data_IF_374527708411
#
_entry.id   IF_374527708411
#
_cell.length_a   1.000
_cell.length_b   1.000
_cell.length_c   1.000
_cell.angle_alpha   90.00
_cell.angle_beta   90.00
_cell.angle_gamma   90.00
#
_symmetry.space_group_name_H-M   'P 1'
#
loop_
_entity.id
_entity.type
_entity.pdbx_description
1 polymer ?
#
# COMPACT_ATOMS: atom_id res chain seq x y z
N UNK A 1 18.59 -72.08 -11.21
CA UNK A 1 19.08 -71.14 -12.95
C UNK A 1 17.88 -70.35 -12.85
N UNK A 2 17.43 -69.25 -12.88
CA UNK A 2 17.13 -68.39 -13.72
C UNK A 2 15.44 -68.39 -14.06
N UNK A 3 14.21 -67.35 -13.59
CA UNK A 3 14.09 -66.78 -13.81
C UNK A 3 13.36 -66.21 -14.72
N UNK A 4 11.94 -65.60 -14.87
CA UNK A 4 10.61 -64.85 -15.37
C UNK A 4 9.62 -64.91 -14.80
N UNK A 5 9.21 -63.88 -14.00
CA UNK A 5 8.72 -62.33 -14.32
C UNK A 5 7.78 -61.95 -14.39
N UNK A 6 6.45 -62.01 -14.03
CA UNK A 6 4.76 -61.37 -13.73
C UNK A 6 5.57 -59.84 -14.61
N UNK A 7 5.01 -58.93 -15.05
CA UNK A 7 5.08 -57.62 -14.68
C UNK A 7 4.01 -57.36 -14.45
N UNK A 8 3.56 -56.54 -13.66
CA UNK A 8 2.39 -55.90 -12.84
C UNK A 8 2.66 -54.24 -12.99
N UNK A 9 1.98 -53.38 -14.33
CA UNK A 9 1.86 -52.03 -14.88
C UNK A 9 1.54 -51.32 -13.62
N UNK A 10 1.98 -50.91 -12.32
CA UNK A 10 1.76 -50.26 -11.53
C UNK A 10 1.88 -48.74 -12.01
N UNK A 11 0.76 -48.05 -12.78
CA UNK A 11 1.31 -46.90 -13.07
C UNK A 11 1.13 -45.99 -12.18
N UNK A 12 2.12 -45.73 -11.15
CA UNK A 12 2.23 -44.24 -10.38
C UNK A 12 1.96 -43.31 -11.19
N UNK A 13 0.65 -42.82 -11.16
CA UNK A 13 0.25 -41.40 -11.14
C UNK A 13 1.10 -40.33 -10.51
N UNK A 14 2.10 -39.82 -10.74
CA UNK A 14 2.73 -38.79 -10.26
C UNK A 14 1.89 -37.97 -10.05
N UNK A 15 1.51 -37.36 -8.88
CA UNK A 15 0.58 -36.08 -8.68
C UNK A 15 2.17 -35.71 -8.71
N UNK A 16 1.89 -34.47 -10.04
CA UNK A 16 2.52 -33.25 -9.96
C UNK A 16 1.82 -32.06 -9.30
N UNK A 17 1.47 -32.62 -8.16
CA UNK A 17 1.08 -31.05 -7.29
C UNK A 17 2.34 -30.60 -8.00
N UNK A 18 2.32 -29.75 -8.66
CA UNK A 18 3.11 -28.25 -8.83
C UNK A 18 2.97 -27.88 -7.62
N UNK A 19 4.32 -27.45 -6.71
CA UNK A 19 4.18 -27.08 -5.29
C UNK A 19 3.38 -25.79 -5.39
N UNK A 20 2.69 -25.40 -4.80
CA UNK A 20 2.71 -23.96 -4.62
C UNK A 20 3.46 -23.53 -3.98
N UNK A 21 4.76 -23.02 -4.69
CA UNK A 21 6.04 -22.89 -3.87
C UNK A 21 5.61 -22.28 -2.63
N UNK A 22 5.85 -22.67 -1.40
CA UNK A 22 5.59 -21.91 -0.22
C UNK A 22 5.88 -20.83 0.39
N UNK A 23 4.62 -19.33 -0.49
CA UNK A 23 4.97 -18.34 -0.02
C UNK A 23 5.47 -18.03 1.57
N UNK A 24 6.81 -17.32 1.30
CA UNK A 24 7.16 -16.85 2.34
C UNK A 24 6.24 -15.99 3.41
N UNK A 25 6.12 -16.26 5.04
CA UNK A 25 5.38 -16.04 5.48
C UNK A 25 6.08 -14.94 6.48
N UNK A 26 5.14 -13.55 6.25
CA UNK A 26 5.68 -12.78 7.29
C UNK A 26 5.75 -12.94 8.98
N UNK A 27 6.58 -12.39 9.42
CA UNK A 27 6.70 -12.39 11.16
C UNK A 27 5.79 -11.64 11.62
N UNK A 28 4.47 -11.87 12.33
CA UNK A 28 4.00 -10.28 13.17
C UNK A 28 5.03 -9.64 13.85
N UNK A 29 4.57 -8.18 13.90
CA UNK A 29 5.19 -7.30 14.42
C UNK A 29 5.32 -7.54 16.03
N UNK A 30 4.25 -8.31 16.48
CA UNK A 30 3.92 -8.62 17.99
C UNK A 30 4.94 -9.69 18.36
N UNK A 31 5.58 -10.43 17.44
CA UNK A 31 6.71 -11.33 17.86
C UNK A 31 8.04 -11.17 17.58
N UNK A 32 8.31 -9.37 17.54
CA UNK A 32 9.37 -8.94 17.17
C UNK A 32 9.55 -7.76 18.42
N UNK A 33 10.75 -7.99 18.87
CA UNK A 33 11.31 -6.84 19.85
C UNK A 33 12.47 -6.57 19.26
N UNK A 34 12.55 -4.88 19.23
CA UNK A 34 13.61 -4.11 18.52
C UNK A 34 14.07 -3.54 19.38
N UNK A 35 15.42 -3.99 20.04
CA UNK A 35 16.20 -3.69 21.14
C UNK A 35 17.40 -2.93 20.12
N UNK A 36 17.51 -2.65 19.19
CA UNK A 36 18.93 -1.83 18.81
C UNK A 36 18.97 -0.13 19.01
N UNK A 37 20.03 0.38 19.17
CA UNK A 37 20.39 1.75 19.72
C UNK A 37 19.86 2.77 18.71
N UNK A 38 19.38 2.33 16.86
CA UNK A 38 18.98 2.82 15.94
C UNK A 38 17.56 3.27 15.90
N UNK A 39 16.51 2.04 16.29
CA UNK A 39 15.12 1.85 16.06
C UNK A 39 14.49 1.77 17.18
N UNK A 40 15.06 1.46 17.96
CA UNK A 40 14.35 1.48 19.23
C UNK A 40 14.03 2.93 19.69
N UNK A 41 14.88 3.99 19.60
CA UNK A 41 14.42 5.39 19.96
C UNK A 41 13.60 5.94 19.26
N UNK A 42 13.70 5.56 17.87
CA UNK A 42 12.73 6.12 16.77
C UNK A 42 11.18 5.87 16.67
N UNK A 43 11.24 4.11 17.26
CA UNK A 43 10.05 3.60 17.47
C UNK A 43 9.53 4.59 18.83
N UNK A 44 9.72 4.83 20.01
CA UNK A 44 9.66 5.31 20.91
C UNK A 44 9.56 6.78 20.57
N UNK A 45 10.04 7.50 19.84
CA UNK A 45 9.62 8.86 19.58
C UNK A 45 8.37 8.88 18.81
N UNK A 46 7.99 7.81 17.87
CA UNK A 46 7.24 7.99 17.03
C UNK A 46 5.78 7.69 17.95
N UNK A 47 6.10 6.79 18.88
CA UNK A 47 4.74 6.52 19.98
C UNK A 47 4.54 7.61 21.02
N UNK A 48 5.59 8.53 20.90
CA UNK A 48 5.56 9.25 21.89
C UNK A 48 5.29 11.39 21.74
N UNK A 49 5.75 10.83 20.47
CA UNK A 49 5.85 12.67 19.96
C UNK A 49 5.13 12.71 18.37
N UNK A 50 5.43 11.91 17.62
CA UNK A 50 5.03 12.15 16.04
C UNK A 50 3.40 11.09 16.02
N UNK A 51 2.75 10.59 16.19
CA UNK A 51 1.87 9.93 16.24
C UNK A 51 0.91 10.67 17.60
N UNK A 52 1.58 11.78 18.68
CA UNK A 52 0.86 12.45 19.26
C UNK A 52 0.66 13.72 18.78
N UNK A 53 1.21 13.86 17.98
CA UNK A 53 1.77 15.50 16.94
C UNK A 53 0.37 15.08 16.17
N UNK A 54 0.10 14.00 15.58
CA UNK A 54 -1.11 13.99 14.32
C UNK A 54 -2.25 14.35 14.90
N UNK A 55 -2.41 13.23 16.47
CA UNK A 55 -3.66 13.38 16.79
C UNK A 55 -3.96 14.90 17.26
N UNK A 56 -3.31 15.81 17.57
CA UNK A 56 -3.53 17.28 17.93
C UNK A 56 -3.72 17.53 16.65
N UNK A 57 -3.33 17.46 15.91
CA UNK A 57 -3.52 17.85 14.27
C UNK A 57 -4.67 18.08 13.75
N UNK A 58 -4.91 16.59 13.81
CA UNK A 58 -6.17 16.17 13.13
C UNK A 58 -7.32 16.71 14.10
N UNK A 59 -7.13 16.48 15.55
CA UNK A 59 -8.04 17.40 16.09
C UNK A 59 -8.44 19.35 16.02
N UNK A 60 -7.11 19.45 15.88
CA UNK A 60 -6.93 21.35 15.67
C UNK A 60 -7.85 21.59 14.11
N UNK A 61 -7.76 20.27 13.11
CA UNK A 61 -8.38 20.88 11.73
C UNK A 61 -9.79 20.84 11.32
N UNK A 62 -10.22 19.99 13.04
CA UNK A 62 -11.42 18.87 12.54
C UNK A 62 -11.89 17.81 11.73
N UNK A 63 -10.43 17.40 10.95
CA UNK A 63 -10.60 15.74 10.44
C UNK A 63 -10.35 15.02 11.46
N UNK A 64 -11.17 13.92 11.62
CA UNK A 64 -11.21 12.54 12.67
C UNK A 64 -11.42 11.75 11.50
N UNK A 65 -11.16 11.87 9.97
CA UNK A 65 -11.66 11.03 8.88
C UNK A 65 -10.49 10.23 8.37
N UNK A 66 -9.86 9.75 9.50
CA UNK A 66 -8.67 8.92 9.24
C UNK A 66 -8.43 7.49 9.62
N UNK A 67 -8.64 7.14 8.89
CA UNK A 67 -8.33 5.32 9.26
C UNK A 67 -6.89 4.87 9.88
N UNK A 68 -5.77 5.92 9.41
CA UNK A 68 -4.64 5.63 9.01
C UNK A 68 -4.26 6.05 10.54
N UNK A 69 -4.79 6.53 11.23
CA UNK A 69 -4.51 7.03 12.98
C UNK A 69 -4.83 5.89 13.52
N UNK A 70 -6.27 5.40 13.43
CA UNK A 70 -6.52 4.09 14.20
C UNK A 70 -5.43 2.98 13.84
N UNK A 71 -5.06 2.58 12.42
CA UNK A 71 -4.09 1.64 12.12
C UNK A 71 -2.75 1.88 13.27
N UNK A 72 -2.47 3.34 12.92
CA UNK A 72 -1.17 3.20 13.72
C UNK A 72 -1.26 3.29 14.97
N UNK A 73 -2.53 3.44 15.78
CA UNK A 73 -2.55 3.64 17.45
C UNK A 73 -2.91 2.15 17.63
N UNK A 74 -3.45 1.35 16.55
CA UNK A 74 -3.80 -0.16 16.45
C UNK A 74 -2.43 -1.11 16.98
N UNK A 75 -1.08 -0.49 15.76
CA UNK A 75 0.18 -1.35 16.23
C UNK A 75 1.04 -0.51 17.41
N UNK A 76 0.75 0.83 18.26
CA UNK A 76 1.00 0.90 19.63
C UNK A 76 0.50 0.05 20.32
N UNK A 77 -1.18 -0.34 20.54
CA UNK A 77 -1.56 -0.88 21.58
C UNK A 77 -1.33 -2.37 21.24
N UNK A 78 -1.26 -3.07 20.40
CA UNK A 78 -0.46 -4.47 19.91
C UNK A 78 1.00 -5.04 20.68
N UNK A 79 1.60 -3.71 20.90
CA UNK A 79 3.27 -3.55 21.27
C UNK A 79 2.87 -3.28 22.87
N UNK A 80 2.12 -2.02 23.40
CA UNK A 80 1.98 -1.77 24.95
C UNK A 80 0.41 -0.69 24.75
N UNK A 81 0.10 -2.02 25.67
CA UNK A 81 -1.90 -1.22 26.27
C UNK A 81 -1.42 -0.20 26.65
N UNK A 82 -2.43 0.62 26.44
CA UNK A 82 -2.50 2.34 27.18
C UNK A 82 -4.71 2.24 26.71
N UNK A 83 -5.12 2.06 28.21
CA UNK A 83 -6.54 2.41 28.09
C UNK A 83 -6.93 3.52 27.59
N UNK A 84 -5.98 4.49 28.02
CA UNK A 84 -6.48 5.88 27.54
C UNK A 84 -6.45 6.03 26.30
N UNK A 85 -5.29 6.02 25.12
CA UNK A 85 -5.44 5.45 23.92
C UNK A 85 -6.61 4.64 23.52
N UNK A 86 -6.68 3.37 23.54
CA UNK A 86 -7.58 2.43 23.32
C UNK A 86 -9.60 3.33 23.35
N UNK A 87 -9.60 4.17 24.49
CA UNK A 87 -10.74 4.81 25.06
C UNK A 87 -10.55 5.80 23.92
N UNK A 88 -10.15 6.71 23.43
CA UNK A 88 -10.03 7.51 22.88
C UNK A 88 -10.39 7.20 21.46
N UNK A 89 -9.20 6.42 21.27
CA UNK A 89 -9.24 5.81 19.27
C UNK A 89 -10.63 5.08 18.97
N UNK A 90 -11.86 4.28 19.87
CA UNK A 90 -12.80 4.15 20.07
C UNK A 90 -13.59 5.18 19.19
N UNK A 91 -13.46 5.76 19.95
CA UNK A 91 -14.43 7.70 19.45
C UNK A 91 -13.85 7.61 18.24
N UNK A 92 -12.86 7.57 17.59
CA UNK A 92 -12.31 7.78 16.04
C UNK A 92 -13.22 6.34 15.44
N UNK A 93 -13.34 5.38 15.97
CA UNK A 93 -13.88 4.07 15.03
C UNK A 93 -15.23 4.16 15.18
N UNK A 94 -15.79 4.92 16.28
CA UNK A 94 -17.48 5.16 15.53
C UNK A 94 -17.35 6.21 14.98
N UNK A 95 -16.80 6.99 14.79
CA UNK A 95 -17.46 7.90 13.90
C UNK A 95 -16.77 7.10 12.21
N UNK A 96 -15.55 6.70 12.19
CA UNK A 96 -15.18 5.87 10.87
C UNK A 96 -16.36 5.04 10.56
N UNK A 97 -17.03 4.17 11.66
CA UNK A 97 -18.11 3.22 11.29
C UNK A 97 -19.19 3.46 11.07
N UNK A 98 -19.64 5.17 11.40
CA UNK A 98 -20.65 5.79 11.10
C UNK A 98 -20.87 6.21 9.83
N UNK A 99 -19.34 6.99 9.44
CA UNK A 99 -18.92 7.80 7.87
C UNK A 99 -19.00 6.03 6.85
N UNK A 100 -19.18 5.05 7.26
CA UNK A 100 -18.80 3.89 6.16
C UNK A 100 -20.05 3.28 5.88
N UNK A 101 -21.15 3.52 7.16
CA UNK A 101 -22.59 2.86 7.31
C UNK A 101 -23.63 3.89 6.71
N UNK A 102 -23.18 4.97 6.35
CA UNK A 102 -23.96 6.26 5.33
C UNK A 102 -23.99 5.84 4.02
N UNK A 103 -22.65 5.04 3.39
CA UNK A 103 -22.27 4.55 2.26
C UNK A 103 -23.19 3.62 1.55
N UNK A 104 -23.09 2.81 2.59
CA UNK A 104 -23.61 1.40 2.48
C UNK A 104 -24.90 1.32 1.96
N UNK A 105 -25.54 2.56 1.67
CA UNK A 105 -26.82 2.97 1.08
C UNK A 105 -26.79 2.66 -0.73
N UNK A 106 -25.33 3.05 -1.31
CA UNK A 106 -25.13 3.04 -2.45
C UNK A 106 -24.31 2.51 -3.18
N UNK A 107 -24.60 1.50 -4.24
CA UNK A 107 -23.17 0.90 -5.04
C UNK A 107 -22.30 2.60 -5.21
N UNK A 108 -22.53 3.62 -5.74
CA UNK A 108 -21.64 4.55 -5.98
C UNK A 108 -20.47 5.40 -5.03
N UNK A 109 -21.76 5.14 -3.94
CA UNK A 109 -20.90 5.33 -2.69
C UNK A 109 -19.82 4.48 -2.24
N UNK A 110 -20.74 3.67 -1.55
CA UNK A 110 -19.70 2.39 -0.83
C UNK A 110 -18.69 1.69 -1.46
N UNK A 111 -18.11 1.76 -3.30
CA UNK A 111 -17.36 1.78 -3.85
C UNK A 111 -15.98 2.63 -3.73
N UNK A 112 -16.25 4.02 -3.29
CA UNK A 112 -15.47 4.85 -2.77
C UNK A 112 -14.78 4.53 -1.11
N UNK A 113 -15.28 3.83 -0.56
CA UNK A 113 -15.05 3.40 0.80
C UNK A 113 -13.36 3.13 0.73
N UNK A 114 -12.24 3.80 1.63
CA UNK A 114 -11.22 3.66 1.14
C UNK A 114 -10.51 2.08 1.51
N UNK A 115 -9.34 1.68 1.08
CA UNK A 115 -8.82 0.45 1.39
C UNK A 115 -7.99 0.61 2.70
N UNK A 116 -7.70 1.94 3.09
CA UNK A 116 -7.39 2.39 4.82
C UNK A 116 -8.38 1.83 5.71
N UNK A 117 -9.68 2.06 5.45
CA UNK A 117 -10.78 1.46 6.31
C UNK A 117 -10.70 0.37 6.31
N UNK A 118 -10.14 -0.76 5.68
CA UNK A 118 -10.11 -2.17 5.54
C UNK A 118 -8.49 -2.37 6.47
N UNK A 119 -7.83 -1.73 6.08
CA UNK A 119 -6.56 -2.20 7.23
C UNK A 119 -6.69 -1.81 7.94
N UNK A 120 -7.44 -0.50 8.57
CA UNK A 120 -7.35 0.00 9.54
C UNK A 120 -8.90 -1.18 10.80
N UNK A 121 -9.34 -1.09 10.18
CA UNK A 121 -10.22 -2.59 10.75
C UNK A 121 -9.75 -3.74 11.01
N UNK A 122 -8.67 -4.61 10.25
CA UNK A 122 -7.97 -5.70 10.83
C UNK A 122 -6.86 -5.27 11.58
N UNK A 123 -6.41 -4.20 11.86
CA UNK A 123 -5.30 -3.99 12.55
C UNK A 123 -6.09 -3.39 13.96
N UNK A 124 -7.26 -3.04 14.03
CA UNK A 124 -8.08 -2.63 15.40
C UNK A 124 -8.15 -3.65 16.03
N UNK A 125 -9.12 -4.71 14.71
CA UNK A 125 -9.54 -6.16 15.55
C UNK A 125 -8.04 -6.57 16.13
N UNK A 126 -6.85 -6.97 15.85
CA UNK A 126 -5.84 -8.02 16.36
C UNK A 126 -5.38 -7.13 17.47
N UNK A 127 -5.26 -5.66 17.55
CA UNK A 127 -4.59 -5.14 18.73
C UNK A 127 -5.63 -5.49 20.05
N UNK A 128 -6.99 -5.38 19.64
CA UNK A 128 -7.88 -5.02 20.46
C UNK A 128 -9.35 -5.90 20.92
N UNK A 129 -9.28 -7.22 19.63
CA UNK A 129 -10.18 -8.33 19.65
C UNK A 129 -11.72 -7.49 19.13
N UNK A 130 -11.96 -5.80 19.35
CA UNK A 130 -12.90 -5.54 18.73
C UNK A 130 -13.54 -5.60 17.74
N UNK A 131 -14.68 -6.21 17.24
CA UNK A 131 -14.73 -6.09 16.00
C UNK A 131 -16.39 -5.42 15.65
N UNK A 132 -16.37 -4.09 16.11
CA UNK A 132 -17.30 -3.18 15.38
C UNK A 132 -16.75 -2.78 14.17
N UNK A 133 -15.91 -2.32 13.52
CA UNK A 133 -15.07 -1.84 12.79
C UNK A 133 -15.00 -2.88 11.65
N UNK A 134 -14.44 -3.77 11.96
CA UNK A 134 -14.32 -4.98 11.65
C UNK A 134 -16.06 -5.71 10.80
N UNK A 135 -16.61 -5.70 11.57
CA UNK A 135 -18.08 -5.82 11.03
C UNK A 135 -18.53 -4.71 10.00
N UNK A 136 -18.76 -3.78 10.08
CA UNK A 136 -18.65 -2.91 9.16
C UNK A 136 -17.44 -2.78 7.69
N UNK A 137 -16.26 -3.19 8.24
CA UNK A 137 -15.59 -3.22 7.30
C UNK A 137 -16.07 -4.89 6.13
N UNK A 138 -16.62 -5.55 6.58
CA UNK A 138 -17.30 -7.09 6.02
C UNK A 138 -18.79 -6.45 5.55
N UNK A 139 -19.52 -5.67 6.04
CA UNK A 139 -20.80 -5.44 5.25
C UNK A 139 -20.39 -5.01 4.12
N UNK A 140 -19.46 -3.61 4.13
CA UNK A 140 -19.48 -3.06 3.04
C UNK A 140 -18.74 -3.56 1.94
N UNK A 141 -17.74 -4.57 2.22
CA UNK A 141 -17.09 -5.67 1.43
C UNK A 141 -18.11 -5.91 1.00
N UNK A 142 -19.07 -6.99 1.17
CA UNK A 142 -20.70 -7.51 0.61
C UNK A 142 -21.34 -6.33 -0.02
N UNK A 143 -21.78 -5.50 0.00
CA UNK A 143 -22.15 -4.41 -0.79
C UNK A 143 -21.28 -3.90 -1.92
N UNK A 144 -20.61 -4.05 -1.95
CA UNK A 144 -18.97 -4.06 -3.07
C UNK A 144 -19.23 -5.04 -4.10
N UNK A 145 -19.06 -6.41 -3.59
CA UNK A 145 -19.17 -7.53 -3.95
C UNK A 145 -20.61 -7.92 -4.80
N UNK A 146 -21.96 -7.28 -4.24
CA UNK A 146 -22.56 -7.95 -4.89
C UNK A 146 -23.37 -6.82 -5.90
N UNK A 147 -22.21 -5.34 -5.98
CA UNK A 147 -22.51 -4.20 -6.87
C UNK A 147 -21.35 -4.50 -8.46
N UNK A 148 -20.19 -4.78 -8.22
CA UNK A 148 -19.04 -5.05 -8.88
C UNK A 148 -18.73 -6.16 -9.13
N UNK A 149 -18.09 -6.64 -10.40
CA UNK A 149 -17.59 -7.95 -10.99
C UNK A 149 -17.93 -8.26 -11.68
N UNK A 150 -17.84 -9.34 -12.28
CA UNK A 150 -17.87 -9.90 -13.50
C UNK A 150 -19.13 -9.76 -13.88
N UNK A 151 -19.59 -9.57 -14.97
CA UNK A 151 -21.34 -8.70 -15.30
C UNK A 151 -21.89 -8.10 -14.67
N UNK A 152 -21.08 -7.38 -13.23
CA UNK A 152 -21.80 -6.49 -13.02
C UNK A 152 -21.31 -4.64 -13.16
N UNK A 153 -21.45 -3.99 -12.41
CA UNK A 153 -20.48 -2.58 -12.48
C UNK A 153 -19.15 -2.93 -12.03
N UNK A 154 -18.35 -2.30 -13.26
CA UNK A 154 -17.19 -1.81 -13.13
C UNK A 154 -16.52 -0.42 -12.48
N UNK A 155 -15.58 -0.23 -12.15
CA UNK A 155 -14.79 0.94 -11.22
C UNK A 155 -13.68 1.17 -11.42
N UNK A 156 -13.22 2.16 -11.82
CA UNK A 156 -11.39 2.23 -12.07
C UNK A 156 -11.49 3.63 -10.70
N UNK A 157 -10.75 3.32 -10.15
CA UNK A 157 -10.47 4.02 -8.66
C UNK A 157 -9.03 5.20 -9.49
N UNK A 158 -9.39 6.76 -9.27
CA UNK A 158 -8.45 7.48 -9.54
C UNK A 158 -7.48 7.18 -8.68
N UNK A 159 -7.31 6.88 -7.24
CA UNK A 159 -6.07 6.36 -6.68
C UNK A 159 -6.31 5.20 -6.10
N UNK A 160 -5.32 4.48 -6.44
CA UNK A 160 -5.27 2.70 -5.93
C UNK A 160 -5.10 2.85 -4.43
N UNK A 161 -5.60 1.71 -4.04
CA UNK A 161 -5.61 1.56 -2.63
C UNK A 161 -6.69 0.28 -1.78
N UNK A 162 -7.79 0.49 -2.64
CA UNK A 162 -9.00 -0.41 -2.34
C UNK A 162 -8.72 -2.07 -2.35
N UNK A 163 -7.91 -2.35 -3.25
CA UNK A 163 -7.62 -3.72 -3.54
C UNK A 163 -6.23 -3.98 -2.63
N UNK A 164 -5.76 -3.12 -2.06
CA UNK A 164 -4.71 -3.40 -0.87
C UNK A 164 -5.66 -4.04 0.34
N UNK A 165 -6.80 -3.00 0.46
CA UNK A 165 -7.90 -3.54 1.87
C UNK A 165 -8.38 -4.76 1.75
N UNK A 166 -8.75 -4.94 0.50
CA UNK A 166 -9.48 -6.03 0.14
C UNK A 166 -8.67 -7.59 0.24
N UNK A 167 -7.30 -7.23 -0.32
CA UNK A 167 -6.31 -8.55 0.39
C UNK A 167 -6.06 -8.17 1.67
N UNK A 168 -6.06 -6.85 2.50
CA UNK A 168 -5.84 -7.61 4.27
C UNK A 168 -6.69 -7.82 4.71
N UNK A 169 -8.27 -7.76 3.98
CA UNK A 169 -8.89 -8.92 4.44
C UNK A 169 -9.30 -9.81 4.01
N UNK A 170 -8.58 -10.14 2.87
CA UNK A 170 -8.37 -11.32 2.77
C UNK A 170 -7.58 -12.59 3.54
N UNK A 171 -6.19 -11.92 3.62
CA UNK A 171 -5.57 -12.64 5.05
C UNK A 171 -6.13 -12.41 5.97
N UNK A 172 -7.12 -11.70 6.72
CA UNK A 172 -7.51 -11.71 7.48
C UNK A 172 -8.61 -12.81 7.89
N UNK A 173 -9.77 -13.07 7.05
CA UNK A 173 -10.61 -13.81 6.93
C UNK A 173 -10.56 -15.26 6.07
N UNK A 174 -9.43 -15.10 5.45
CA UNK A 174 -9.32 -16.62 4.17
C UNK A 174 -10.71 -16.72 2.78
N UNK A 175 -11.27 -15.37 3.20
CA UNK A 175 -12.55 -15.49 2.02
C UNK A 175 -12.07 -15.38 0.37
N UNK A 176 -11.75 -15.99 -0.09
CA UNK A 176 -11.18 -15.88 -1.60
C UNK A 176 -12.15 -14.79 -2.43
N UNK A 177 -13.05 -14.47 -1.78
CA UNK A 177 -13.65 -13.74 -2.54
C UNK A 177 -13.27 -12.18 -2.92
N UNK A 178 -12.75 -11.76 -1.67
CA UNK A 178 -11.74 -10.79 -1.16
C UNK A 178 -10.81 -10.61 -2.52
N UNK A 179 -10.01 -11.42 -2.42
CA UNK A 179 -9.03 -11.24 -3.66
C UNK A 179 -9.19 -11.27 -4.70
N UNK A 180 -10.29 -12.33 -5.32
CA UNK A 180 -10.87 -12.53 -6.52
C UNK A 180 -11.23 -10.79 -6.62
N UNK A 181 -11.90 -10.03 -6.01
CA UNK A 181 -12.40 -9.30 -6.42
C UNK A 181 -11.55 -8.00 -6.29
N UNK A 182 -9.83 -7.78 -5.79
CA UNK A 182 -9.01 -7.36 -5.90
C UNK A 182 -8.62 -7.41 -7.22
N UNK A 183 -8.46 -8.51 -7.73
CA UNK A 183 -7.74 -8.56 -8.70
C UNK A 183 -8.85 -8.59 -9.62
N UNK A 184 -10.42 -8.52 -10.22
CA UNK A 184 -11.53 -7.59 -10.92
C UNK A 184 -11.23 -6.13 -10.87
N UNK A 185 -10.82 -5.80 -10.16
CA UNK A 185 -10.52 -4.12 -10.10
C UNK A 185 -8.66 -4.27 -10.81
N UNK A 186 -7.90 -4.61 -10.43
CA UNK A 186 -6.37 -4.28 -11.18
C UNK A 186 -6.89 -5.20 -12.45
N UNK A 187 -7.63 -6.03 -13.14
CA UNK A 187 -7.84 -6.24 -14.69
C UNK A 187 -8.55 -5.57 -15.42
N UNK A 188 -9.56 -4.55 -14.77
CA UNK A 188 -10.33 -3.78 -15.61
C UNK A 188 -9.57 -2.37 -15.67
N UNK A 189 -8.48 -1.89 -14.73
CA UNK A 189 -7.75 -0.78 -15.19
C UNK A 189 -6.99 -0.94 -16.08
N UNK A 190 -7.21 0.42 -17.34
CA UNK A 190 -6.65 0.46 -18.42
C UNK A 190 -7.73 0.08 -19.31
N UNK A 191 -8.91 -0.37 -19.37
CA UNK A 191 -9.38 -0.64 -20.32
C UNK A 191 -10.42 0.59 -20.94
N UNK A 192 -11.37 0.06 -22.27
CA UNK A 192 -11.63 1.42 -22.88
C UNK A 192 -13.05 1.89 -22.29
N UNK A 193 -13.49 0.66 -22.20
CA UNK A 193 -15.06 0.33 -21.48
C UNK A 193 -15.29 1.00 -20.50
N UNK A 194 -14.60 2.12 -19.79
CA UNK A 194 -14.90 2.94 -18.54
C UNK A 194 -14.76 4.34 -18.91
N UNK A 195 -15.96 5.37 -18.39
CA UNK A 195 -16.00 6.50 -18.65
C UNK A 195 -15.29 7.46 -17.50
N UNK A 196 -13.87 7.87 -18.22
CA UNK A 196 -13.11 8.71 -17.26
C UNK A 196 -13.41 9.94 -17.30
N UNK A 197 -13.45 11.13 -16.34
CA UNK A 197 -13.57 12.44 -16.17
C UNK A 197 -12.29 13.14 -16.04
N UNK A 198 -12.31 14.34 -15.91
CA UNK A 198 -11.63 15.29 -15.46
C UNK A 198 -10.36 15.23 -15.80
N UNK A 199 -9.01 15.08 -14.88
CA UNK A 199 -7.38 15.31 -15.38
C UNK A 199 -7.15 13.58 -15.22
N UNK A 200 -7.88 12.46 -15.05
CA UNK A 200 -7.81 10.95 -15.43
C UNK A 200 -8.36 11.11 -17.14
N UNK A 201 -9.13 11.57 -17.46
CA UNK A 201 -9.12 11.34 -19.14
C UNK A 201 -8.16 12.32 -20.06
N UNK A 202 -7.25 13.30 -19.45
CA UNK A 202 -6.63 14.04 -20.45
C UNK A 202 -5.25 13.01 -20.11
N UNK A 203 -4.76 12.49 -18.97
CA UNK A 203 -3.61 11.59 -19.00
C UNK A 203 -3.84 10.55 -18.05
N UNK A 204 -4.17 9.71 -18.66
CA UNK A 204 -4.16 7.96 -18.29
C UNK A 204 -2.99 7.77 -17.63
N UNK A 205 -1.90 7.76 -17.76
CA UNK A 205 -0.39 7.72 -17.17
C UNK A 205 -0.45 8.02 -15.77
N UNK A 206 -1.32 8.87 -15.56
CA UNK A 206 -1.13 9.61 -13.58
C UNK A 206 -1.82 9.08 -12.99
N UNK A 207 -2.60 7.78 -13.43
CA UNK A 207 -3.44 6.98 -12.43
C UNK A 207 -3.20 5.72 -13.06
N UNK A 208 -2.06 5.04 -14.09
CA UNK A 208 -1.79 3.79 -14.59
C UNK A 208 -3.14 3.08 -15.15
N UNK A 209 -3.90 3.83 -16.12
CA UNK A 209 -5.00 3.66 -16.16
C UNK A 209 -4.07 4.02 -17.67
N UNK A 210 -3.29 3.97 -18.48
CA UNK A 210 -2.75 4.00 -20.30
C UNK A 210 -3.07 2.92 -20.45
N UNK A 211 -2.72 1.77 -20.73
CA UNK A 211 -3.06 0.28 -20.93
C UNK A 211 -3.42 -0.58 -19.49
N UNK A 212 -3.90 -1.79 -20.19
CA UNK A 212 -4.58 -3.02 -19.32
C UNK A 212 -2.99 -3.49 -18.54
N UNK A 213 -3.29 -3.67 -17.49
CA UNK A 213 -1.99 -3.83 -16.03
C UNK A 213 -0.81 -4.75 -16.61
N UNK A 214 -1.66 -5.63 -17.07
CA UNK A 214 -0.79 -6.95 -17.72
C UNK A 214 0.47 -6.41 -19.33
N UNK A 215 0.00 -5.57 -19.53
CA UNK A 215 0.72 -4.86 -21.13
C UNK A 215 1.07 -3.86 -20.89
N UNK A 216 1.32 -3.22 -19.61
CA UNK A 216 2.49 -2.17 -18.51
C UNK A 216 3.98 -2.51 -18.57
N UNK A 217 4.87 -2.17 -19.18
CA UNK A 217 6.28 -2.32 -18.97
C UNK A 217 6.82 -1.48 -18.42
N UNK A 218 6.56 -0.22 -18.14
CA UNK A 218 7.15 0.69 -17.37
C UNK A 218 6.14 1.70 -16.17
N UNK A 219 7.14 1.86 -15.25
CA UNK A 219 6.73 2.66 -14.25
C UNK A 219 6.77 4.20 -14.37
N UNK A 220 5.31 4.75 -14.56
CA UNK A 220 4.68 5.54 -15.08
C UNK A 220 3.85 6.56 -14.29
N UNK A 221 3.52 7.63 -14.03
CA UNK A 221 2.43 8.44 -13.40
C UNK A 221 3.06 8.80 -12.20
N UNK A 222 1.68 9.05 -11.32
CA UNK A 222 2.33 9.49 -9.75
C UNK A 222 2.91 8.40 -9.03
N UNK A 223 4.04 8.60 -8.47
CA UNK A 223 4.50 7.75 -7.44
C UNK A 223 3.48 7.04 -6.38
N UNK A 224 3.29 7.64 -5.93
CA UNK A 224 2.56 6.68 -4.90
C UNK A 224 1.46 5.86 -5.36
N UNK A 225 0.19 6.18 -6.40
CA UNK A 225 -0.67 5.41 -7.06
C UNK A 225 -0.18 4.21 -7.53
N UNK A 226 0.75 4.25 -8.71
CA UNK A 226 1.78 3.55 -9.13
C UNK A 226 2.09 2.38 -8.19
N UNK A 227 2.67 3.03 -6.88
CA UNK A 227 3.42 1.97 -6.09
C UNK A 227 2.22 1.37 -5.06
N UNK A 228 0.98 1.85 -5.11
CA UNK A 228 -0.31 1.00 -4.67
C UNK A 228 -0.76 0.22 -5.58
N UNK A 229 -0.79 0.10 -6.93
CA UNK A 229 -1.17 -0.86 -7.79
C UNK A 229 -0.02 -1.10 -8.32
N UNK A 230 0.87 -1.73 -7.87
CA UNK A 230 2.21 -2.58 -7.71
C UNK A 230 2.17 -3.27 -6.38
N UNK A 231 1.62 -2.66 -5.22
CA UNK A 231 1.78 -3.67 -3.81
C UNK A 231 0.44 -4.86 -3.91
N UNK A 232 -1.07 -4.40 -4.57
CA UNK A 232 -1.87 -5.55 -4.81
C UNK A 232 -1.53 -6.42 -5.81
N UNK A 233 -0.96 -5.75 -6.99
CA UNK A 233 -0.77 -6.39 -7.92
C UNK A 233 0.50 -7.82 -7.62
N UNK A 234 1.59 -7.56 -6.48
CA UNK A 234 2.54 -8.69 -6.37
C UNK A 234 2.22 -9.68 -6.10
N UNK A 235 0.46 -9.13 -5.04
CA UNK A 235 -0.24 -10.22 -4.09
C UNK A 235 -1.01 -11.37 -5.29
N UNK A 236 -1.99 -10.72 -6.08
CA UNK A 236 -2.58 -11.21 -7.21
C UNK A 236 -1.66 -11.78 -8.53
N UNK A 237 -0.67 -11.71 -8.66
CA UNK A 237 0.39 -12.80 -9.06
C UNK A 237 1.12 -13.66 -8.48
N UNK A 238 0.82 -13.66 -6.91
CA UNK A 238 1.22 -15.29 -6.06
C UNK A 238 -0.33 -15.89 -5.74
N UNK A 239 -1.44 -15.06 -6.15
CA UNK A 239 -2.85 -15.49 -5.90
C UNK A 239 -2.83 -16.44 -6.72
N UNK A 240 -3.03 -16.18 -8.09
CA UNK A 240 -3.45 -16.52 -9.24
C UNK A 240 -2.58 -17.42 -10.18
N UNK A 241 -1.44 -17.55 -9.66
CA UNK A 241 -0.29 -18.39 -10.35
C UNK A 241 -0.65 -18.33 -11.18
N UNK A 242 -0.42 -17.06 -12.03
CA UNK A 242 -0.59 -16.73 -13.43
C UNK A 242 0.28 -16.09 -14.00
N UNK A 243 1.42 -17.14 -14.69
CA UNK A 243 2.95 -16.54 -14.79
C UNK A 243 2.69 -14.73 -15.94
N UNK A 244 1.92 -14.34 -16.01
CA UNK A 244 1.56 -13.20 -17.02
C UNK A 244 1.60 -11.89 -16.00
N UNK A 245 1.21 -12.14 -14.83
CA UNK A 245 1.31 -11.41 -13.92
C UNK A 245 2.20 -10.34 -13.33
N UNK A 246 3.03 -12.06 -12.93
CA UNK A 246 4.65 -11.94 -12.68
C UNK A 246 5.62 -11.42 -13.58
N UNK A 247 5.16 -11.67 -15.18
CA UNK A 247 5.60 -11.22 -15.95
C UNK A 247 5.75 -9.50 -16.25
N UNK A 248 4.62 -9.02 -15.91
CA UNK A 248 4.05 -7.63 -16.16
C UNK A 248 4.96 -6.87 -14.57
N UNK A 249 4.79 -7.82 -13.92
CA UNK A 249 5.49 -7.10 -12.33
C UNK A 249 7.09 -6.85 -12.52
N UNK A 250 7.67 -8.05 -13.15
CA UNK A 250 9.26 -7.95 -13.06
C UNK A 250 9.32 -6.59 -13.94
N UNK A 251 8.71 -6.82 -15.48
CA UNK A 251 9.23 -5.44 -16.07
C UNK A 251 9.23 -3.94 -15.79
N UNK A 252 7.45 -3.73 -14.68
CA UNK A 252 7.68 -2.89 -14.19
C UNK A 252 8.57 -2.42 -13.09
N UNK A 253 8.74 -2.86 -12.29
CA UNK A 253 10.10 -2.93 -11.32
C UNK A 253 11.40 -2.60 -11.76
N UNK A 254 11.68 -3.85 -12.91
CA UNK A 254 13.30 -3.59 -13.57
C UNK A 254 13.22 -2.30 -14.14
N UNK A 255 12.20 -1.68 -14.50
CA UNK A 255 11.93 -0.33 -15.22
C UNK A 255 12.57 0.77 -13.93
N UNK A 256 11.81 0.63 -12.85
CA UNK A 256 11.96 1.40 -11.56
C UNK A 256 12.80 1.84 -11.04
N UNK A 257 13.32 0.47 -10.86
CA UNK A 257 14.59 0.25 -9.74
C UNK A 257 15.72 0.75 -10.65
N UNK A 258 16.25 -0.28 -11.94
CA UNK A 258 17.40 0.27 -12.74
C UNK A 258 17.39 1.56 -13.78
N UNK A 259 16.03 2.34 -13.73
CA UNK A 259 16.06 3.51 -14.27
C UNK A 259 15.57 4.84 -13.97
N UNK A 260 14.66 4.54 -12.80
CA UNK A 260 13.92 5.50 -12.29
C UNK A 260 13.92 5.74 -10.84
N UNK A 261 15.05 5.00 -9.88
CA UNK A 261 14.89 4.89 -8.41
C UNK A 261 16.25 5.83 -8.43
N UNK A 262 15.85 6.93 -7.52
CA UNK A 262 17.13 7.51 -6.47
C UNK A 262 18.34 6.84 -5.74
N UNK A 263 19.47 6.98 -5.48
CA UNK A 263 20.76 6.34 -4.94
C UNK A 263 19.73 6.21 -3.35
N UNK A 264 18.85 7.17 -3.32
CA UNK A 264 18.36 7.37 -1.68
C UNK A 264 16.77 6.38 -1.83
N UNK A 265 17.18 5.60 -2.76
CA UNK A 265 15.58 4.42 -2.84
C UNK A 265 14.55 5.39 -2.98
N UNK A 266 14.31 6.68 -3.42
CA UNK A 266 13.17 7.38 -3.20
C UNK A 266 12.95 6.89 -4.61
N UNK A 267 11.99 7.72 -4.99
CA UNK A 267 10.61 7.58 -6.45
C UNK A 267 9.93 8.89 -6.84
N UNK A 268 9.94 9.21 -8.11
CA UNK A 268 9.46 9.87 -8.09
C UNK A 268 9.97 11.61 -8.48
N UNK A 269 10.38 11.44 -9.99
CA UNK A 269 11.80 12.33 -10.43
C UNK A 269 10.94 14.25 -10.65
N UNK A 270 9.63 14.25 -10.95
CA UNK A 270 8.92 14.98 -11.57
C UNK A 270 7.73 15.55 -10.55
N UNK A 271 8.25 17.21 -10.01
CA UNK A 271 7.20 17.69 -9.05
C UNK A 271 5.73 17.83 -9.46
N UNK A 272 5.94 18.16 -11.17
CA UNK A 272 4.31 18.25 -11.13
C UNK A 272 3.22 16.96 -11.11
N UNK A 273 2.20 16.57 -10.76
CA UNK A 273 1.89 15.60 -10.35
C UNK A 273 2.56 14.69 -9.62
N UNK A 274 3.65 14.76 -9.25
CA UNK A 274 4.22 13.96 -7.94
C UNK A 274 4.88 12.89 -8.93
N UNK A 275 4.93 12.75 -9.93
CA UNK A 275 5.31 11.41 -10.81
C UNK A 275 6.99 11.12 -11.16
N UNK A 276 7.06 9.66 -12.08
CA UNK A 276 8.21 9.36 -12.25
C UNK A 276 7.77 10.17 -13.73
N UNK A 277 9.76 10.27 -13.94
CA UNK A 277 10.02 10.77 -14.79
C UNK A 277 10.76 9.84 -15.95
N UNK A 278 11.45 10.58 -16.98
CA UNK A 278 12.31 9.52 -18.03
C UNK A 278 13.08 8.62 -17.42
N UNK A 279 13.64 7.95 -18.17
CA UNK A 279 14.44 6.99 -17.90
C UNK A 279 15.58 7.56 -17.69
N UNK A 280 16.39 7.45 -16.97
CA UNK A 280 17.53 7.96 -16.45
C UNK A 280 17.49 9.37 -15.92
N UNK A 281 16.22 10.10 -15.90
CA UNK A 281 15.97 11.36 -15.31
C UNK A 281 15.96 11.43 -13.38
N UNK A 282 16.90 11.53 -13.53
CA UNK A 282 17.24 11.57 -11.84
C UNK A 282 17.75 12.69 -11.27
N UNK A 283 16.93 14.34 -11.45
CA UNK A 283 17.68 15.54 -11.00
C UNK A 283 17.74 15.74 -9.34
N UNK A 284 18.60 15.80 -8.99
CA UNK A 284 18.80 15.49 -6.91
C UNK A 284 17.99 17.24 -6.52
N UNK A 285 18.01 18.37 -7.25
CA UNK A 285 17.35 19.24 -6.56
C UNK A 285 15.92 19.28 -7.22
N UNK A 286 15.41 19.30 -8.19
CA UNK A 286 13.97 19.22 -8.40
C UNK A 286 13.47 17.96 -8.21
N UNK A 287 13.83 16.79 -7.67
CA UNK A 287 13.38 15.34 -8.20
C UNK A 287 11.98 15.59 -6.75
N UNK A 288 11.35 15.13 -7.08
CA UNK A 288 10.23 14.70 -5.85
C UNK A 288 10.42 14.04 -4.83
N UNK A 289 10.52 12.87 -4.99
CA UNK A 289 10.78 11.92 -4.10
C UNK A 289 9.97 12.04 -2.92
N UNK A 290 8.77 11.43 -2.96
CA UNK A 290 7.60 11.53 -1.72
C UNK A 290 7.59 10.61 -0.92
N UNK A 291 8.03 11.13 0.63
CA UNK A 291 7.78 9.90 1.44
C UNK A 291 6.70 9.01 1.66
N UNK A 292 5.48 9.12 1.11
CA UNK A 292 4.28 8.29 0.87
C UNK A 292 4.58 7.64 -0.38
N UNK A 293 5.46 7.41 -1.53
CA UNK A 293 6.19 6.61 -2.61
C UNK A 293 7.15 6.16 -1.90
N UNK A 294 8.43 6.08 -1.02
CA UNK A 294 8.88 5.55 -0.11
C UNK A 294 8.67 4.57 0.12
N UNK A 295 7.43 4.82 1.23
CA UNK A 295 6.56 4.20 2.06
C UNK A 295 6.02 2.84 1.22
N UNK A 296 5.52 3.21 -0.34
CA UNK A 296 4.65 2.59 -1.58
C UNK A 296 5.78 1.00 -1.89
N UNK A 297 7.31 2.29 -2.10
CA UNK A 297 8.32 1.41 -2.49
C UNK A 297 8.85 0.21 -1.96
N UNK A 298 8.69 0.63 -0.50
CA UNK A 298 9.23 -0.33 0.52
C UNK A 298 7.73 -1.45 0.55
N UNK A 299 7.01 -1.43 1.03
CA UNK A 299 5.82 -2.13 0.72
C UNK A 299 5.65 -3.20 -0.38
N UNK A 300 5.74 -2.38 -1.94
CA UNK A 300 5.97 -3.13 -2.64
C UNK A 300 6.85 -4.10 -2.84
N UNK A 301 8.14 -4.02 -2.62
CA UNK A 301 9.44 -4.78 -2.48
C UNK A 301 9.01 -5.90 -1.18
N UNK A 302 8.87 -5.51 -0.29
CA UNK A 302 8.48 -6.47 0.70
C UNK A 302 7.37 -7.36 -0.15
N UNK A 303 6.27 -7.20 -0.80
CA UNK A 303 5.70 -8.03 -1.71
C UNK A 303 6.17 -8.93 -2.36
N UNK A 304 7.15 -8.31 -3.06
CA UNK A 304 7.98 -8.70 -4.31
C UNK A 304 8.76 -10.04 -3.46
N UNK A 305 9.29 -9.73 -2.37
CA UNK A 305 10.35 -10.29 -1.68
C UNK A 305 9.64 -11.91 -1.27
N UNK A 306 8.30 -11.67 -0.74
CA UNK A 306 7.55 -13.23 0.03
C UNK A 306 7.65 -14.13 -0.93
N UNK A 307 7.19 -13.41 -2.50
CA UNK A 307 6.91 -14.17 -3.30
C UNK A 307 8.23 -14.70 -4.24
N UNK A 308 8.73 -14.17 -4.32
CA UNK A 308 10.33 -14.29 -4.77
C UNK A 308 11.59 -14.68 -4.39
N UNK A 309 11.65 -14.57 -2.99
CA UNK A 309 12.61 -14.94 -2.13
C UNK A 309 13.80 -14.15 -2.74
N UNK A 310 14.22 -13.34 -3.07
CA UNK A 310 15.38 -13.25 -3.85
C UNK A 310 15.58 -11.73 -3.33
N UNK A 311 16.75 -11.60 -2.77
CA UNK A 311 17.74 -10.81 -1.54
C UNK A 311 17.66 -9.33 -2.56
N UNK A 312 17.24 -9.10 -3.75
CA UNK A 312 17.52 -7.66 -4.30
C UNK A 312 16.19 -6.90 -3.99
N UNK A 313 15.21 -7.70 -3.06
CA UNK A 313 13.85 -6.77 -2.83
C UNK A 313 14.08 -6.22 -1.36
N UNK A 314 14.78 -6.93 -0.80
CA UNK A 314 15.26 -6.78 0.85
C UNK A 314 16.39 -5.26 0.44
N UNK A 315 17.31 -5.62 -0.34
CA UNK A 315 18.49 -4.21 -0.45
C UNK A 315 17.71 -3.52 -0.67
N UNK A 316 17.03 -3.09 -1.83
CA UNK A 316 15.89 -2.32 -2.22
C UNK A 316 15.20 -1.49 -0.89
N UNK A 317 14.57 -2.65 0.11
CA UNK A 317 13.80 -1.74 1.27
C UNK A 317 14.75 -1.52 2.08
N UNK A 318 15.76 -2.46 2.12
CA UNK A 318 16.95 -1.17 3.23
C UNK A 318 17.53 -0.57 2.97
N UNK A 319 17.95 0.01 1.91
CA UNK A 319 17.89 1.65 0.88
C UNK A 319 17.00 2.55 1.11
N UNK A 320 16.20 1.95 1.09
CA UNK A 320 14.13 3.10 1.10
C UNK A 320 14.35 3.29 2.72
N UNK A 321 14.32 2.13 3.41
CA UNK A 321 14.34 2.65 4.89
C UNK A 321 15.34 3.29 5.83
N UNK A 322 16.38 3.53 5.05
CA UNK A 322 17.07 3.74 6.02
C UNK A 322 17.55 5.22 5.33
N UNK A 323 16.95 5.39 4.04
CA UNK A 323 17.10 6.66 3.43
C UNK A 323 15.95 7.53 3.09
N UNK A 324 15.66 7.41 2.27
CA UNK A 324 14.40 8.02 1.55
C UNK A 324 13.03 7.86 2.05
N UNK A 325 13.04 7.27 3.22
CA UNK A 325 11.58 7.22 4.25
C UNK A 325 11.85 8.08 5.30
N UNK A 326 13.14 7.71 5.84
CA UNK A 326 13.30 7.75 7.45
C UNK A 326 13.80 9.60 7.53
N UNK A 327 14.44 9.99 6.46
CA UNK A 327 14.28 11.61 5.99
C UNK A 327 13.39 12.18 5.83
N UNK A 328 11.97 11.47 6.08
CA UNK A 328 10.22 12.14 5.66
C UNK A 328 10.26 12.62 7.14
N UNK A 329 10.75 12.27 8.29
CA UNK A 329 10.30 12.53 9.64
C UNK A 329 11.77 12.94 10.37
N UNK A 330 11.61 14.03 11.23
CA UNK A 330 12.76 14.86 12.02
C UNK A 330 13.25 13.66 13.45
N UNK A 331 14.05 14.20 13.27
CA UNK A 331 14.80 13.06 14.60
C UNK A 331 14.50 12.82 15.99
N UNK A 332 13.59 14.29 16.34
CA UNK A 332 12.57 14.77 17.41
C UNK A 332 11.20 14.44 17.27
N UNK A 333 10.52 14.25 15.94
CA UNK A 333 9.29 13.26 15.96
C UNK A 333 8.20 14.04 15.82
N UNK A 334 8.60 15.68 15.94
CA UNK A 334 7.55 16.54 15.81
C UNK A 334 7.31 17.39 14.65
N UNK A 335 8.11 17.37 13.31
CA UNK A 335 8.28 17.97 11.99
C UNK A 335 8.19 16.56 11.40
N UNK A 336 7.81 16.65 10.10
CA UNK A 336 7.33 15.51 8.50
C UNK A 336 7.60 16.48 7.63
N UNK A 337 8.29 15.76 6.49
CA UNK A 337 8.62 16.17 5.14
C UNK A 337 7.97 15.67 4.19
N UNK A 338 7.44 15.91 3.44
CA UNK A 338 6.13 15.32 1.92
C UNK A 338 7.23 15.02 1.33
N UNK A 339 8.37 15.83 0.73
CA UNK A 339 9.54 15.73 -0.17
C UNK A 339 10.67 15.89 0.48
N UNK A 340 11.42 14.52 -0.28
CA UNK A 340 13.21 14.58 0.08
C UNK A 340 13.44 14.91 -1.21
N UNK A 341 14.90 15.16 -0.49
CA UNK A 341 16.11 15.94 -1.28
C UNK A 341 17.66 15.07 -2.01
N UNK A 342 17.97 14.84 -2.78
CA UNK A 342 19.33 14.20 -2.85
C UNK A 342 20.14 15.32 -2.75
N UNK A 343 20.16 16.56 -2.21
CA UNK A 343 21.13 17.72 -2.41
C UNK A 343 20.68 18.52 -1.44
N UNK A 344 21.64 18.89 -0.57
CA UNK A 344 21.66 19.88 -0.02
C UNK A 344 21.24 21.39 -0.55
N UNK A 345 20.38 21.84 -0.06
CA UNK A 345 19.85 23.20 -0.08
C UNK A 345 21.19 24.30 0.73
N UNK A 346 21.73 25.10 -0.69
CA UNK A 346 23.27 26.05 0.29
C UNK A 346 22.53 27.11 0.89
N UNK A 347 23.13 27.15 2.29
CA UNK A 347 22.38 27.85 3.70
C UNK A 347 23.02 29.09 2.76
N UNK A 348 21.60 29.82 2.40
CA UNK A 348 21.79 31.17 2.20
C UNK A 348 21.20 31.59 3.27
N UNK A 349 21.43 32.17 4.62
CA UNK A 349 20.39 33.05 5.75
C UNK A 349 19.60 33.84 4.78
N UNK A 350 18.20 33.20 4.52
CA UNK A 350 17.03 34.54 4.07
C UNK A 350 16.67 33.72 5.57
N UNK A 351 15.91 35.02 5.71
CA UNK A 351 14.97 35.20 6.92
C UNK A 351 13.55 34.63 6.74
N UNK A 352 13.28 33.82 7.71
CA UNK A 352 12.02 33.14 7.51
C UNK A 352 10.48 34.08 6.92
N UNK A 353 10.87 33.87 5.45
CA UNK A 353 9.59 33.61 4.94
C UNK A 353 8.63 32.88 4.49
N UNK A 354 7.29 32.71 5.35
CA UNK A 354 6.65 31.55 5.52
C UNK A 354 6.40 31.52 3.93
N UNK A 355 6.58 30.57 3.84
CA UNK A 355 6.16 29.94 2.32
C UNK A 355 5.24 29.26 3.13
N UNK A 356 3.84 29.90 2.81
CA UNK A 356 2.27 29.38 3.22
C UNK A 356 2.03 28.02 2.36
N UNK A 357 1.56 27.21 2.98
CA UNK A 357 1.52 25.98 2.62
C UNK A 357 0.10 26.34 1.20
N UNK A 358 0.56 25.88 -0.03
CA UNK A 358 0.00 26.13 -1.16
C UNK A 358 -1.11 25.20 -0.38
N UNK A 359 -2.69 25.25 -0.68
CA UNK A 359 -4.17 24.39 -0.61
C UNK A 359 -3.61 23.78 -0.70
N UNK A 360 -4.13 22.48 -0.03
CA UNK A 360 -4.05 21.12 -0.85
C UNK A 360 -5.44 21.22 -1.61
N UNK A 361 -5.23 20.12 -2.54
CA UNK A 361 -6.29 20.27 -3.62
C UNK A 361 -6.42 18.49 -2.55
N UNK A 362 -7.69 18.35 -2.82
CA UNK A 362 -8.40 17.38 -1.73
C UNK A 362 -8.50 15.74 -1.65
N UNK A 363 -7.69 15.96 -2.59
CA UNK A 363 -7.28 14.17 -3.16
C UNK A 363 -6.40 13.79 -2.43
N UNK A 364 -5.64 13.94 -1.65
CA UNK A 364 -5.02 13.06 -0.44
C UNK A 364 -5.09 12.42 0.78
N UNK A 365 -6.32 12.40 0.46
CA UNK A 365 -7.04 11.50 2.04
C UNK A 365 -8.04 10.15 1.39
#
# INVERSE_FOLDING_TARGET
>A
MRSGSVFILTAILAACSLHAAATLRPVPLADVDVTGEFWAPRIEINRTVSIQHCFRQFESTGRFDSPRLIEAAAYMLSRQKDPALETYVDGLVDREVANVERRLSSPEQVIRVSGYFFEAAVAWHRATGKRKMLGTALKAIEAIDAAYGPGKKTYIAGHEGLEIGLLAMYRETGENRYWKLAKFFLDERGKDDYPRQGEYALDRTYAQDHQPVLQQTEAVGHAVRATYLYIPFAEVAALSGLPEYQGALDRIWQDAVYRKTYVTGSIGSIRFHEQFGAPYELPNLSGWSETCASYGNFVWNHRMFLQQRDARYVDLMERVLYNGFLDGVSLEGDASSTRTRSAPTATTNASHGSIRPAARPTWCA
#
